data_IF_730296188517
#
_entry.id   IF_730296188517
#
_cell.length_a   1.000
_cell.length_b   1.000
_cell.length_c   1.000
_cell.angle_alpha   90.00
_cell.angle_beta   90.00
_cell.angle_gamma   90.00
#
_symmetry.space_group_name_H-M   'P 1'
#
loop_
_entity.id
_entity.type
_entity.pdbx_description
1 polymer ?
#
# COMPACT_ATOMS: atom_id res chain seq x y z
N UNK A 1 33.59 -18.82 2.35
CA UNK A 1 33.84 -17.80 3.88
C UNK A 1 33.13 -17.60 4.14
N UNK A 2 31.58 -17.08 3.92
CA UNK A 2 30.99 -16.76 4.79
C UNK A 2 30.07 -17.93 5.71
N UNK A 3 29.65 -19.27 5.22
CA UNK A 3 28.95 -20.09 6.15
C UNK A 3 30.07 -20.95 7.06
N UNK A 4 31.35 -20.52 7.43
CA UNK A 4 32.44 -21.38 8.17
C UNK A 4 32.28 -19.92 9.46
N UNK A 5 32.57 -18.72 9.58
CA UNK A 5 32.02 -17.62 10.24
C UNK A 5 30.73 -17.66 11.05
N UNK A 6 29.93 -17.65 10.08
CA UNK A 6 28.30 -17.86 10.90
C UNK A 6 28.42 -19.19 12.32
N UNK A 7 29.06 -20.28 11.37
CA UNK A 7 29.11 -21.46 12.41
C UNK A 7 29.50 -21.12 13.82
N UNK A 8 30.92 -20.23 14.03
CA UNK A 8 32.02 -19.82 14.63
C UNK A 8 31.34 -18.89 15.78
N UNK A 9 30.74 -18.02 15.36
CA UNK A 9 29.69 -16.71 15.68
C UNK A 9 28.61 -17.61 16.46
N UNK A 10 27.94 -18.32 16.11
CA UNK A 10 26.86 -18.96 16.72
C UNK A 10 27.39 -20.13 18.06
N UNK A 11 28.48 -20.73 18.18
CA UNK A 11 29.02 -21.23 19.41
C UNK A 11 29.37 -20.34 20.11
N UNK A 12 29.85 -19.11 20.51
CA UNK A 12 29.82 -18.30 21.29
C UNK A 12 28.97 -17.02 22.36
N UNK A 13 27.77 -17.10 21.17
CA UNK A 13 27.01 -15.93 21.38
C UNK A 13 25.45 -17.09 22.32
N UNK A 14 25.18 -16.22 23.14
CA UNK A 14 23.96 -16.87 23.78
C UNK A 14 22.70 -17.33 22.55
N UNK A 15 22.19 -18.65 23.15
CA UNK A 15 21.55 -19.24 22.07
C UNK A 15 20.28 -17.91 21.34
N UNK A 16 19.54 -17.12 21.54
CA UNK A 16 18.77 -15.65 21.34
C UNK A 16 19.50 -15.53 20.16
N UNK A 17 21.27 -15.13 20.77
CA UNK A 17 21.56 -13.92 19.65
C UNK A 17 22.07 -14.61 18.73
N UNK A 18 22.04 -15.97 18.44
CA UNK A 18 22.58 -16.97 17.27
C UNK A 18 21.34 -17.49 16.12
N UNK A 19 20.11 -17.31 17.10
CA UNK A 19 18.72 -17.79 16.58
C UNK A 19 18.56 -15.93 15.73
N UNK A 20 18.54 -14.61 16.17
CA UNK A 20 18.44 -13.59 15.55
C UNK A 20 19.55 -13.52 14.37
N UNK A 21 20.50 -13.65 14.46
CA UNK A 21 21.73 -13.73 13.14
C UNK A 21 21.05 -15.10 12.31
N UNK A 22 20.77 -16.08 12.35
CA UNK A 22 20.18 -16.92 11.41
C UNK A 22 18.70 -16.48 10.71
N UNK A 23 18.24 -16.32 11.52
CA UNK A 23 16.87 -15.34 11.00
C UNK A 23 17.25 -14.02 9.63
N UNK A 24 18.07 -13.32 10.91
CA UNK A 24 18.23 -12.29 9.81
C UNK A 24 18.85 -12.51 8.70
N UNK A 25 19.79 -13.51 8.32
CA UNK A 25 19.95 -14.15 7.32
C UNK A 25 18.79 -14.40 5.88
N UNK A 26 17.77 -15.80 6.96
CA UNK A 26 16.95 -15.79 5.64
C UNK A 26 16.52 -14.58 5.25
N UNK A 27 15.83 -13.82 6.41
CA UNK A 27 14.96 -12.31 5.73
C UNK A 27 15.65 -12.01 5.09
N UNK A 28 17.17 -11.51 5.18
CA UNK A 28 17.52 -11.25 3.62
C UNK A 28 17.51 -11.31 2.23
N UNK A 29 17.80 -12.83 2.59
CA UNK A 29 17.87 -13.85 0.98
C UNK A 29 16.78 -13.65 0.03
N UNK A 30 15.46 -13.68 1.29
CA UNK A 30 14.41 -13.45 1.13
C UNK A 30 13.75 -12.26 0.63
N UNK A 31 13.81 -11.18 1.52
CA UNK A 31 13.90 -9.67 0.38
C UNK A 31 14.56 -9.84 -0.21
N UNK A 32 15.79 -10.13 -0.98
CA UNK A 32 16.20 -10.03 -2.40
C UNK A 32 15.96 -10.48 -3.29
N UNK A 33 15.02 -11.68 -2.62
CA UNK A 33 14.03 -12.67 -3.75
C UNK A 33 13.14 -11.97 -4.13
N UNK A 34 12.18 -11.26 -3.32
CA UNK A 34 10.75 -10.52 -3.34
C UNK A 34 10.86 -9.21 -3.98
N UNK A 35 9.89 -8.75 -4.85
CA UNK A 35 10.21 -7.64 -5.56
C UNK A 35 8.61 -6.60 -4.29
N UNK A 36 7.88 -6.90 -4.68
CA UNK A 36 6.67 -5.62 -4.17
C UNK A 36 5.50 -7.07 -3.37
N UNK A 37 5.29 -6.51 -2.52
CA UNK A 37 3.93 -7.41 -1.72
C UNK A 37 2.94 -6.50 -1.73
N UNK A 38 1.77 -6.64 -1.87
CA UNK A 38 0.51 -6.66 -2.03
C UNK A 38 0.18 -6.34 -0.53
N UNK A 39 -0.49 -5.16 -0.35
CA UNK A 39 -0.85 -5.33 1.54
C UNK A 39 -1.88 -4.86 1.52
N UNK A 40 -2.83 -4.17 0.37
CA UNK A 40 -4.14 -3.92 0.60
C UNK A 40 -5.10 -3.78 -0.72
N UNK A 41 -5.68 -4.64 -0.89
CA UNK A 41 -6.83 -4.57 -1.91
C UNK A 41 -8.26 -4.05 -1.57
N UNK A 42 -8.60 -2.81 -2.31
CA UNK A 42 -9.88 -1.93 -1.66
C UNK A 42 -10.60 -2.08 -2.72
N UNK A 43 -12.13 -2.11 -2.60
CA UNK A 43 -13.70 -2.38 -3.53
C UNK A 43 -14.41 -1.04 -2.70
N UNK A 44 -14.51 0.19 -3.22
CA UNK A 44 -15.29 1.16 -3.02
C UNK A 44 -15.90 1.39 -3.95
N UNK A 45 -17.73 1.82 -3.10
CA UNK A 45 -18.89 2.24 -4.12
C UNK A 45 -19.32 3.37 -4.06
N UNK A 46 -19.40 4.65 -4.60
CA UNK A 46 -18.86 5.50 -4.63
C UNK A 46 -20.26 6.20 -5.78
N UNK A 47 -20.28 7.92 -5.80
CA UNK A 47 -21.35 8.77 -6.55
C UNK A 47 -20.95 9.70 -6.96
N UNK A 48 -20.37 10.21 -7.63
CA UNK A 48 -20.24 11.58 -8.43
C UNK A 48 -21.18 12.50 -8.78
N UNK A 49 -21.34 13.40 -8.65
CA UNK A 49 -21.23 15.02 -8.76
C UNK A 49 -20.92 15.63 -9.07
N UNK A 50 -20.45 16.23 -10.66
CA UNK A 50 -20.00 17.05 -11.45
C UNK A 50 -21.22 18.60 -11.55
N UNK A 51 -20.90 19.42 -11.33
CA UNK A 51 -21.78 20.56 -11.55
C UNK A 51 -21.07 21.55 -12.05
N UNK A 52 -21.62 22.34 -13.74
CA UNK A 52 -20.99 23.89 -14.42
C UNK A 52 -21.98 24.65 -13.88
N UNK A 53 -21.36 25.63 -12.97
CA UNK A 53 -22.25 26.97 -12.85
C UNK A 53 -22.13 27.83 -13.71
N UNK A 54 -22.90 28.95 -13.78
CA UNK A 54 -22.63 29.70 -14.06
C UNK A 54 -23.06 31.05 -13.46
N UNK A 55 -22.25 32.52 -13.85
CA UNK A 55 -22.64 33.95 -12.95
C UNK A 55 -24.38 33.70 -13.33
N UNK A 56 -24.87 34.33 -12.23
CA UNK A 56 -26.42 34.28 -12.27
C UNK A 56 -27.31 33.24 -12.88
N UNK A 57 -27.07 32.27 -13.48
CA UNK A 57 -27.73 31.37 -14.05
C UNK A 57 -27.71 30.42 -12.74
N UNK A 58 -27.17 29.76 -11.73
CA UNK A 58 -26.88 28.79 -10.97
C UNK A 58 -26.20 27.58 -11.79
N UNK A 59 -26.82 26.00 -11.50
CA UNK A 59 -26.22 25.04 -12.27
C UNK A 59 -26.52 25.22 -13.52
N UNK A 60 -26.07 25.10 -14.49
CA UNK A 60 -26.13 25.00 -16.27
C UNK A 60 -26.43 23.58 -16.77
N UNK A 61 -25.30 22.57 -16.03
CA UNK A 61 -25.14 21.25 -16.55
C UNK A 61 -25.01 20.64 -15.38
N UNK A 62 -24.80 19.02 -15.37
CA UNK A 62 -24.30 18.43 -14.68
C UNK A 62 -23.80 16.91 -15.01
N UNK A 63 -22.96 15.98 -14.39
CA UNK A 63 -23.16 14.67 -14.59
C UNK A 63 -23.31 13.97 -13.38
N UNK A 64 -23.47 13.02 -13.43
CA UNK A 64 -23.85 12.54 -12.34
C UNK A 64 -23.46 10.45 -12.79
N UNK A 65 -22.60 10.14 -11.96
CA UNK A 65 -22.00 8.33 -12.16
C UNK A 65 -22.12 7.90 -10.90
N UNK A 66 -22.57 6.52 -10.46
CA UNK A 66 -22.31 5.82 -9.62
C UNK A 66 -20.92 5.36 -10.11
N UNK A 67 -19.54 4.84 -9.10
CA UNK A 67 -19.23 4.28 -9.63
C UNK A 67 -18.38 3.25 -8.68
N UNK A 68 -17.35 1.85 -9.31
CA UNK A 68 -16.60 1.09 -8.04
C UNK A 68 -15.00 1.20 -8.11
N UNK A 69 -14.82 2.39 -7.37
CA UNK A 69 -13.22 2.06 -7.30
C UNK A 69 -12.71 0.83 -6.62
N UNK A 70 -11.70 0.30 -7.49
CA UNK A 70 -11.05 -0.62 -7.19
C UNK A 70 -9.38 -0.68 -7.26
N UNK A 71 -8.42 -0.52 -5.66
CA UNK A 71 -7.53 0.02 -6.01
C UNK A 71 -6.36 -1.56 -4.56
N UNK A 72 -5.51 -1.31 -5.53
CA UNK A 72 -4.43 -2.23 -4.40
C UNK A 72 -3.05 -1.70 -4.65
N UNK A 73 -3.05 -1.86 -3.26
CA UNK A 73 -1.68 -1.28 -2.41
C UNK A 73 -0.86 -2.22 -2.12
N UNK A 74 0.54 -1.60 -1.92
CA UNK A 74 1.42 -2.42 -1.38
C UNK A 74 3.08 -2.00 -1.15
N UNK A 75 3.97 -2.08 -0.88
CA UNK A 75 5.27 -1.89 -0.47
C UNK A 75 6.44 -2.69 -1.38
N UNK A 76 7.34 -2.15 -2.11
CA UNK A 76 8.65 -2.35 -2.48
C UNK A 76 9.65 -3.22 -1.32
N UNK A 77 9.65 -4.53 -1.45
CA UNK A 77 10.54 -5.16 -0.20
C UNK A 77 11.58 -4.98 -0.61
N UNK A 78 12.33 -4.89 -1.67
CA UNK A 78 14.08 -4.35 -2.06
C UNK A 78 14.36 -3.11 -1.55
N UNK A 79 13.47 -2.07 -1.11
CA UNK A 79 13.27 -0.46 -0.21
C UNK A 79 13.21 -0.84 1.29
N UNK A 80 13.02 -2.03 1.72
CA UNK A 80 13.26 -2.23 3.41
C UNK A 80 14.77 -2.30 3.85
N UNK A 81 14.79 -1.85 4.68
CA UNK A 81 16.22 -1.90 5.66
C UNK A 81 15.62 -3.09 6.80
N UNK A 82 17.01 -3.18 7.00
CA UNK A 82 16.74 -4.55 8.73
C UNK A 82 17.96 -3.89 9.49
N UNK A 83 17.49 -3.96 10.87
CA UNK A 83 18.66 -3.89 12.05
C UNK A 83 18.53 -4.80 12.99
N UNK A 84 19.70 -4.97 13.66
CA UNK A 84 19.26 -5.73 14.27
C UNK A 84 20.43 -5.91 15.88
N UNK A 85 19.64 -5.84 17.15
CA UNK A 85 19.98 -5.59 18.08
C UNK A 85 19.45 -6.51 19.18
N UNK A 86 21.04 -7.84 20.17
CA UNK A 86 20.65 -8.78 20.26
C UNK A 86 19.56 -9.70 19.76
N UNK A 87 18.63 -10.07 20.04
CA UNK A 87 17.57 -10.96 20.17
C UNK A 87 16.82 -10.11 18.77
N UNK A 88 16.45 -8.47 18.64
CA UNK A 88 15.20 -7.62 17.90
C UNK A 88 15.85 -7.52 16.48
N UNK A 89 14.89 -7.86 16.13
CA UNK A 89 15.09 -7.87 14.16
C UNK A 89 13.93 -6.50 14.06
N UNK A 90 14.56 -5.06 13.88
CA UNK A 90 13.45 -4.33 13.64
C UNK A 90 13.70 -4.24 11.66
N UNK A 91 12.82 -3.89 11.40
CA UNK A 91 12.45 -4.09 9.59
C UNK A 91 11.76 -2.75 9.31
N UNK A 92 12.65 -1.59 8.65
CA UNK A 92 12.14 -0.26 8.53
C UNK A 92 11.58 -0.73 7.48
N UNK A 93 10.10 -0.18 7.50
CA UNK A 93 8.91 -0.64 5.61
C UNK A 93 9.19 0.58 5.07
N UNK A 94 9.43 0.65 3.64
CA UNK A 94 9.41 2.12 3.06
C UNK A 94 7.54 2.38 3.13
N UNK A 95 7.45 3.38 2.49
CA UNK A 95 6.39 4.22 2.36
C UNK A 95 5.31 3.38 1.47
N UNK A 96 3.79 2.35 1.71
CA UNK A 96 2.90 2.12 1.04
C UNK A 96 3.04 3.15 -0.54
N UNK A 97 2.64 2.09 -1.60
CA UNK A 97 2.61 2.91 -3.12
C UNK A 97 1.68 1.88 -3.61
N UNK A 98 1.28 2.67 -4.53
CA UNK A 98 0.01 2.21 -5.69
C UNK A 98 0.38 1.28 -6.40
N UNK A 99 0.21 -0.17 -6.47
CA UNK A 99 0.67 -1.14 -7.68
C UNK A 99 -0.62 -0.89 -8.51
N UNK A 100 -1.63 -0.91 -8.49
CA UNK A 100 -3.18 -0.78 -10.02
C UNK A 100 -4.14 -0.23 -8.82
N UNK A 101 -4.69 0.82 -9.82
CA UNK A 101 -5.89 0.87 -9.64
C UNK A 101 -7.34 1.44 -11.17
N UNK A 102 -8.57 1.01 -10.71
CA UNK A 102 -9.34 1.42 -11.94
C UNK A 102 -10.56 1.67 -10.82
N UNK A 103 -11.11 2.78 -11.74
CA UNK A 103 -12.65 3.36 -11.60
C UNK A 103 -13.58 3.22 -12.81
N UNK A 104 -14.57 2.26 -12.25
CA UNK A 104 -15.50 1.44 -13.13
C UNK A 104 -16.86 2.10 -13.33
N UNK A 105 -17.31 3.28 -13.82
CA UNK A 105 -18.76 4.19 -13.79
C UNK A 105 -19.80 3.15 -14.10
N UNK A 106 -20.71 3.69 -13.38
CA UNK A 106 -22.24 3.27 -13.45
C UNK A 106 -23.03 4.15 -13.64
N UNK A 107 -24.23 3.57 -14.37
CA UNK A 107 -25.75 4.92 -14.30
C UNK A 107 -25.40 6.15 -14.43
N UNK A 108 -24.50 6.39 -15.32
CA UNK A 108 -23.95 7.54 -15.96
C UNK A 108 -25.51 8.57 -16.57
N UNK A 109 -25.43 9.80 -16.11
CA UNK A 109 -26.84 10.60 -16.26
C UNK A 109 -25.90 12.03 -16.23
N UNK A 110 -26.82 12.59 -17.63
CA UNK A 110 -26.57 14.12 -17.67
C UNK A 110 -27.50 15.19 -18.07
N UNK A 111 -27.60 15.77 -17.33
CA UNK A 111 -28.60 16.99 -17.55
C UNK A 111 -27.87 18.27 -18.31
N UNK A 112 -28.13 18.57 -19.08
CA UNK A 112 -27.93 19.63 -20.06
C UNK A 112 -29.11 21.14 -19.84
N UNK A 113 -29.20 21.74 -18.88
CA UNK A 113 -30.36 22.69 -18.62
C UNK A 113 -30.12 23.80 -19.72
N UNK A 114 -28.89 24.15 -20.06
CA UNK A 114 -28.92 25.78 -20.51
C UNK A 114 -27.77 25.89 -21.45
N UNK A 115 -27.18 24.76 -21.95
CA UNK A 115 -25.38 25.26 -22.41
C UNK A 115 -25.04 23.95 -22.50
N UNK A 116 -24.00 23.77 -23.90
CA UNK A 116 -23.45 22.83 -25.07
C UNK A 116 -22.50 21.86 -23.84
N UNK A 117 -22.66 20.52 -24.00
CA UNK A 117 -21.59 19.96 -24.01
C UNK A 117 -20.46 19.99 -22.94
N UNK A 118 -21.04 18.85 -21.95
CA UNK A 118 -20.25 18.14 -21.27
C UNK A 118 -20.47 16.76 -22.17
N UNK A 119 -19.05 16.85 -23.07
CA UNK A 119 -18.87 16.01 -23.91
C UNK A 119 -18.00 14.30 -23.33
N UNK A 120 -17.71 13.59 -24.24
CA UNK A 120 -16.79 12.44 -23.49
C UNK A 120 -15.69 12.73 -22.52
N UNK A 121 -15.12 13.79 -23.15
CA UNK A 121 -13.76 14.45 -22.45
C UNK A 121 -14.19 15.07 -21.19
N UNK A 122 -14.98 15.14 -21.50
CA UNK A 122 -15.33 15.98 -19.55
C UNK A 122 -15.68 15.00 -18.87
N UNK A 123 -16.40 13.98 -18.92
CA UNK A 123 -16.77 12.72 -18.13
C UNK A 123 -15.34 11.93 -18.07
N UNK A 124 -14.63 11.72 -19.46
CA UNK A 124 -13.16 10.96 -18.39
C UNK A 124 -12.53 11.74 -17.65
N UNK A 125 -12.18 13.05 -17.78
CA UNK A 125 -11.50 14.10 -16.88
C UNK A 125 -12.13 14.21 -15.21
N UNK A 126 -13.61 14.08 -14.95
CA UNK A 126 -14.15 14.10 -14.35
C UNK A 126 -14.00 12.44 -13.46
N UNK A 127 -13.92 11.38 -14.13
CA UNK A 127 -13.74 10.30 -13.82
C UNK A 127 -12.42 9.50 -13.31
N UNK A 128 -11.44 10.48 -13.86
CA UNK A 128 -9.83 10.23 -13.37
C UNK A 128 -9.68 11.38 -12.39
N UNK A 129 -10.27 12.66 -11.96
CA UNK A 129 -10.18 13.13 -10.91
C UNK A 129 -10.58 12.39 -9.72
N UNK A 130 -11.85 11.86 -10.16
CA UNK A 130 -12.59 10.91 -9.02
C UNK A 130 -11.75 10.27 -8.51
N UNK A 131 -10.87 9.35 -9.50
CA UNK A 131 -10.24 7.92 -8.98
C UNK A 131 -8.51 8.14 -8.56
N UNK A 132 -8.06 9.75 -8.83
CA UNK A 132 -7.37 10.39 -8.30
C UNK A 132 -7.39 10.60 -6.48
N UNK A 133 -8.67 10.79 -6.84
CA UNK A 133 -9.07 11.26 -5.72
C UNK A 133 -9.20 10.24 -4.67
N UNK A 134 -9.90 9.09 -4.57
CA UNK A 134 -9.93 7.65 -4.26
C UNK A 134 -8.03 7.22 -3.92
N UNK A 135 -7.78 7.40 -4.78
CA UNK A 135 -6.28 6.60 -4.50
C UNK A 135 -5.53 7.73 -3.49
N UNK A 136 -5.59 8.94 -3.48
CA UNK A 136 -5.19 10.04 -2.37
C UNK A 136 -5.37 9.78 -1.26
N UNK A 137 -6.82 9.44 -1.01
CA UNK A 137 -7.33 8.77 0.20
C UNK A 137 -6.36 7.77 1.27
N UNK A 138 -6.33 6.99 0.37
CA UNK A 138 -5.49 6.09 1.27
C UNK A 138 -3.66 6.24 1.15
N UNK A 139 -2.93 7.19 0.40
CA UNK A 139 -1.55 7.52 0.51
C UNK A 139 -1.24 8.41 1.17
N UNK A 140 -2.17 9.02 1.54
CA UNK A 140 -2.12 10.66 2.02
C UNK A 140 -3.04 11.02 2.99
N UNK A 141 -4.41 10.41 2.56
CA UNK A 141 -5.69 11.31 3.49
C UNK A 141 -6.00 10.65 4.26
N UNK A 142 -7.26 10.23 4.44
CA UNK A 142 -7.67 9.92 5.72
C UNK A 142 -7.95 8.52 6.04
N UNK A 143 -7.70 7.79 5.16
CA UNK A 143 -7.24 6.12 5.55
C UNK A 143 -5.74 5.85 5.18
N UNK A 144 -5.07 6.78 5.01
CA UNK A 144 -3.50 6.35 5.22
C UNK A 144 -3.10 5.29 6.46
N UNK A 145 -3.46 5.53 7.50
CA UNK A 145 -3.05 4.98 8.94
C UNK A 145 -4.16 3.76 8.65
N UNK A 146 -4.80 2.89 7.93
CA UNK A 146 -5.78 1.88 7.63
C UNK A 146 -4.76 1.22 6.39
N UNK A 147 -4.10 2.23 5.72
CA UNK A 147 -3.40 1.04 4.75
C UNK A 147 -1.92 0.86 5.41
N UNK A 148 -1.23 1.98 6.25
CA UNK A 148 0.29 1.47 7.05
C UNK A 148 -0.55 0.31 7.66
N UNK A 149 -1.66 -0.04 8.61
CA UNK A 149 -1.90 -0.85 9.39
C UNK A 149 -2.45 -2.05 8.68
N UNK A 150 -2.98 -2.11 7.72
CA UNK A 150 -2.36 -3.47 6.84
C UNK A 150 -1.73 -3.74 6.30
N UNK A 151 -0.90 -2.78 5.98
CA UNK A 151 0.74 -3.25 5.50
C UNK A 151 1.78 -3.54 6.40
N UNK A 152 1.59 -3.11 7.47
CA UNK A 152 2.35 -4.08 9.47
C UNK A 152 1.92 -5.35 9.26
N UNK A 153 0.41 -5.57 9.02
CA UNK A 153 -0.19 -6.68 9.67
C UNK A 153 0.53 -7.81 8.03
N UNK A 154 0.50 -7.39 6.90
CA UNK A 154 0.52 -8.19 5.79
C UNK A 154 2.28 -8.29 6.03
N UNK A 155 3.24 -7.63 6.65
CA UNK A 155 4.79 -8.00 6.74
C UNK A 155 4.72 -8.74 7.71
N UNK A 156 4.22 -8.65 8.80
CA UNK A 156 3.94 -9.88 9.79
C UNK A 156 3.62 -11.37 9.78
N UNK A 157 1.94 -11.51 8.44
CA UNK A 157 2.12 -12.66 8.24
C UNK A 157 3.14 -13.09 6.93
N UNK A 158 3.75 -12.58 6.42
CA UNK A 158 4.85 -12.72 5.48
C UNK A 158 6.42 -13.26 6.04
N UNK A 159 6.58 -12.53 7.28
CA UNK A 159 7.38 -12.86 7.96
C UNK A 159 7.61 -14.13 8.92
N UNK A 160 6.27 -14.12 9.69
CA UNK A 160 5.81 -15.27 10.49
C UNK A 160 5.92 -16.44 9.18
N UNK A 161 5.51 -16.72 8.08
CA UNK A 161 5.53 -17.71 6.95
C UNK A 161 6.85 -18.19 6.95
N UNK A 162 7.77 -16.58 6.14
CA UNK A 162 9.30 -17.31 6.22
C UNK A 162 10.10 -17.66 7.14
N UNK A 163 9.99 -17.97 8.45
CA UNK A 163 10.39 -17.72 9.75
C UNK A 163 9.53 -18.98 10.58
N UNK A 164 8.62 -20.14 9.94
CA UNK A 164 7.82 -20.70 10.77
C UNK A 164 8.65 -21.38 11.58
N UNK A 165 9.82 -22.05 11.03
CA UNK A 165 10.58 -22.58 11.87
C UNK A 165 12.01 -22.06 12.83
N UNK A 166 12.14 -20.93 12.89
CA UNK A 166 13.07 -20.23 13.72
C UNK A 166 12.05 -19.30 14.80
N UNK A 167 13.00 -19.82 15.55
CA UNK A 167 12.68 -19.06 17.27
C UNK A 167 13.83 -18.24 17.67
N UNK A 168 13.00 -17.59 19.23
CA UNK A 168 14.75 -17.19 19.59
C UNK A 168 14.79 -15.71 18.89
N UNK A 169 13.75 -15.00 18.70
CA UNK A 169 13.92 -13.63 18.21
C UNK A 169 12.39 -12.87 18.01
N UNK A 170 12.51 -11.20 18.33
CA UNK A 170 11.08 -10.70 17.99
C UNK A 170 11.33 -9.61 16.90
N UNK A 171 10.90 -9.81 16.22
CA UNK A 171 10.70 -8.28 15.31
C UNK A 171 9.56 -7.54 15.48
N UNK A 172 10.35 -6.61 15.75
CA UNK A 172 9.48 -5.25 15.23
C UNK A 172 9.89 -4.40 13.52
N UNK A 173 8.83 -3.67 13.91
CA UNK A 173 8.25 -2.62 12.31
C UNK A 173 8.38 -1.32 12.88
N UNK A 174 9.00 -0.66 11.70
CA UNK A 174 9.65 1.01 11.90
C UNK A 174 8.61 1.21 10.76
N UNK A 175 7.97 2.74 10.39
CA UNK A 175 8.16 3.58 9.12
C UNK A 175 9.52 4.02 8.45
N UNK A 176 9.70 3.94 7.36
CA UNK A 176 10.78 4.60 7.19
C UNK A 176 10.23 6.46 7.19
N UNK A 177 11.40 7.05 7.53
CA UNK A 177 11.11 8.12 7.78
C UNK A 177 11.12 9.15 6.24
#
# INVERSE_FOLDING_TARGET
LLPYAAKWVARIMPDESAAAIRASVVLSQKLEQSAKLETLHVTEEGALNYEVKAAFLGTVASINADYTYEGSFGIDLQQMTMTRDDSVLTLTLPAPELLLDSLTPADITRDLALYPYLDDNDLQRVLEDERVSCRERYLSGERAAELWDATVAAMEATVAQWMADAGGFTVRYERAE
#
